data_IF_775327845686
#
_entry.id   IF_775327845686
#
_cell.length_a   1.000
_cell.length_b   1.000
_cell.length_c   1.000
_cell.angle_alpha   90.00
_cell.angle_beta   90.00
_cell.angle_gamma   90.00
#
_symmetry.space_group_name_H-M   'P 1'
#
loop_
_entity.id
_entity.type
_entity.pdbx_description
1 polymer ?
#
# COMPACT_ATOMS: atom_id res chain seq x y z
N UNK A 1 -3.63 -13.70 -42.02
CA UNK A 1 -3.62 -12.77 -40.60
C UNK A 1 -4.01 -13.39 -39.38
N UNK A 2 -2.41 -14.19 -38.59
CA UNK A 2 -2.20 -14.53 -37.14
C UNK A 2 -2.74 -13.29 -36.45
N UNK A 3 -4.02 -13.17 -35.68
CA UNK A 3 -4.10 -12.31 -34.81
C UNK A 3 -2.73 -11.93 -33.68
N UNK A 4 -2.57 -10.93 -33.18
CA UNK A 4 -1.62 -10.18 -32.45
C UNK A 4 -2.05 -10.75 -31.07
N UNK A 5 -0.82 -11.07 -30.37
CA UNK A 5 -1.04 -12.04 -29.03
C UNK A 5 -1.25 -11.10 -28.44
N UNK A 6 -2.73 -10.93 -27.05
CA UNK A 6 -3.69 -9.83 -26.44
C UNK A 6 -3.94 -10.17 -25.31
N UNK A 7 -3.69 -9.57 -24.47
CA UNK A 7 -4.18 -9.63 -22.73
C UNK A 7 -5.77 -10.59 -23.22
N UNK A 8 -6.74 -9.81 -24.19
CA UNK A 8 -7.74 -10.73 -24.19
C UNK A 8 -7.65 -12.37 -24.71
N UNK A 9 -7.08 -12.68 -25.71
CA UNK A 9 -6.25 -14.22 -26.20
C UNK A 9 -5.89 -14.80 -24.47
N UNK A 10 -4.98 -13.95 -23.87
CA UNK A 10 -4.73 -14.84 -22.46
C UNK A 10 -5.79 -15.47 -22.11
N UNK A 11 -6.65 -13.92 -21.53
CA UNK A 11 -7.68 -14.39 -20.56
C UNK A 11 -8.26 -15.67 -21.25
N UNK A 12 -9.13 -15.56 -22.48
CA UNK A 12 -9.43 -16.90 -22.82
C UNK A 12 -9.28 -18.00 -22.33
N UNK A 13 -7.30 -18.29 -22.97
CA UNK A 13 -6.64 -19.41 -23.12
C UNK A 13 -6.96 -19.57 -21.95
N UNK A 14 -6.99 -19.07 -20.43
CA UNK A 14 -7.33 -19.24 -19.07
C UNK A 14 -8.12 -19.70 -18.58
N UNK A 15 -9.68 -19.07 -18.86
CA UNK A 15 -11.11 -19.11 -18.98
C UNK A 15 -11.15 -21.19 -19.92
N UNK A 16 -10.50 -21.04 -21.06
CA UNK A 16 -10.77 -22.53 -21.76
C UNK A 16 -9.62 -23.60 -20.75
N UNK A 17 -9.05 -23.49 -20.34
CA UNK A 17 -8.35 -23.79 -19.04
C UNK A 17 -6.83 -25.23 -20.36
N UNK A 18 -6.83 -24.19 -21.00
CA UNK A 18 -5.71 -24.18 -22.19
C UNK A 18 -4.40 -23.74 -21.75
N UNK A 19 -4.09 -24.16 -20.68
CA UNK A 19 -3.08 -23.30 -20.01
C UNK A 19 -1.18 -23.31 -20.59
N UNK A 20 -1.06 -24.07 -21.60
CA UNK A 20 0.33 -24.22 -22.24
C UNK A 20 0.02 -23.24 -23.58
N UNK A 21 -1.19 -22.79 -24.28
CA UNK A 21 -1.14 -22.01 -24.86
C UNK A 21 -1.20 -20.11 -24.03
N UNK A 22 -1.62 -20.03 -22.89
CA UNK A 22 -1.37 -19.28 -22.40
C UNK A 22 0.08 -18.89 -21.93
N UNK A 23 0.54 -20.06 -21.65
CA UNK A 23 2.14 -19.97 -21.24
C UNK A 23 2.42 -19.34 -22.43
N UNK A 24 2.53 -20.00 -23.71
CA UNK A 24 3.36 -19.35 -24.87
C UNK A 24 2.60 -17.78 -24.90
N UNK A 25 1.41 -17.59 -24.81
CA UNK A 25 0.89 -15.76 -24.96
C UNK A 25 1.75 -15.24 -23.98
N UNK A 26 2.08 -16.23 -22.72
CA UNK A 26 2.82 -15.23 -21.93
C UNK A 26 4.18 -14.98 -21.92
N UNK A 27 5.13 -15.83 -22.71
CA UNK A 27 6.13 -15.99 -23.41
C UNK A 27 6.52 -14.58 -24.15
N UNK A 28 5.47 -15.17 -25.50
CA UNK A 28 5.14 -13.94 -26.11
C UNK A 28 5.04 -12.67 -25.78
N UNK A 29 5.45 -11.77 -24.42
CA UNK A 29 5.45 -10.91 -23.85
C UNK A 29 4.07 -10.02 -23.67
N UNK A 30 3.03 -11.03 -23.73
CA UNK A 30 1.60 -10.26 -23.08
C UNK A 30 1.68 -10.22 -21.67
N UNK A 31 1.47 -8.80 -21.39
CA UNK A 31 1.48 -8.06 -19.58
C UNK A 31 -0.01 -9.07 -19.00
N UNK A 32 0.75 -9.67 -18.24
CA UNK A 32 -0.43 -10.72 -17.18
C UNK A 32 -0.87 -9.53 -16.08
N UNK A 33 -0.75 -8.31 -15.91
CA UNK A 33 -0.76 -7.41 -15.11
C UNK A 33 -1.88 -6.84 -15.71
N UNK A 34 -2.26 -6.65 -17.02
CA UNK A 34 -3.73 -6.10 -17.89
C UNK A 34 -4.72 -6.88 -17.31
N UNK A 35 -5.97 -5.76 -16.62
CA UNK A 35 -6.89 -5.99 -16.10
C UNK A 35 -8.24 -5.60 -17.47
N UNK A 36 -9.09 -7.11 -17.36
CA UNK A 36 -10.57 -6.73 -18.19
C UNK A 36 -11.31 -5.60 -17.53
N UNK A 37 -12.90 -4.96 -18.26
CA UNK A 37 -13.62 -4.40 -17.91
C UNK A 37 -14.07 -5.06 -16.87
N UNK A 38 -13.67 -5.93 -16.19
CA UNK A 38 -14.37 -6.39 -14.75
C UNK A 38 -13.26 -6.18 -13.35
N UNK A 39 -12.09 -5.47 -14.17
CA UNK A 39 -10.62 -5.30 -12.98
C UNK A 39 -10.48 -6.67 -13.23
N UNK A 40 -10.36 -7.93 -13.60
CA UNK A 40 -9.83 -8.88 -13.50
C UNK A 40 -8.28 -9.02 -14.04
N UNK A 41 -7.33 -9.83 -14.09
CA UNK A 41 -6.38 -9.58 -14.96
C UNK A 41 -5.95 -11.18 -15.04
N UNK A 42 -5.06 -11.65 -15.44
CA UNK A 42 -4.49 -12.82 -15.90
C UNK A 42 -4.47 -14.12 -14.42
N UNK A 43 -4.06 -13.32 -13.35
CA UNK A 43 -3.37 -13.86 -12.26
C UNK A 43 -4.93 -14.41 -11.61
N UNK A 44 -5.86 -13.31 -11.39
CA UNK A 44 -7.15 -12.94 -10.96
C UNK A 44 -8.02 -14.81 -11.65
N UNK A 45 -7.67 -15.20 -13.11
CA UNK A 45 -8.25 -16.01 -13.44
C UNK A 45 -7.29 -17.50 -13.62
N UNK A 46 -6.41 -16.81 -12.99
CA UNK A 46 -5.52 -18.03 -12.59
C UNK A 46 -5.96 -18.67 -11.63
N UNK A 47 -6.17 -17.60 -10.14
CA UNK A 47 -6.69 -18.36 -9.13
C UNK A 47 -8.24 -18.88 -9.36
N UNK A 48 -8.71 -18.55 -9.65
CA UNK A 48 -10.16 -19.36 -9.96
C UNK A 48 -10.01 -20.35 -11.05
N UNK A 49 -9.27 -20.50 -11.46
CA UNK A 49 -9.14 -21.47 -12.57
C UNK A 49 -8.54 -23.02 -11.59
N UNK A 50 -8.27 -22.90 -10.22
CA UNK A 50 -8.06 -23.82 -9.29
C UNK A 50 -6.29 -23.96 -10.02
N UNK A 51 -5.99 -23.74 -10.79
CA UNK A 51 -4.58 -24.93 -11.28
C UNK A 51 -3.84 -24.04 -10.71
N UNK A 52 -3.29 -24.58 -9.39
CA UNK A 52 -2.33 -24.00 -8.58
C UNK A 52 -0.83 -24.00 -9.41
N UNK A 53 -0.44 -24.87 -10.37
CA UNK A 53 1.04 -24.39 -11.09
C UNK A 53 0.95 -23.84 -11.51
N UNK A 54 -0.33 -23.68 -12.80
CA UNK A 54 -0.44 -22.18 -13.52
C UNK A 54 -0.44 -21.03 -12.60
N UNK A 55 -1.42 -20.54 -11.51
CA UNK A 55 -1.38 -19.67 -10.80
C UNK A 55 0.57 -19.16 -10.40
N UNK A 56 0.85 -20.10 -9.64
CA UNK A 56 2.74 -20.24 -9.16
C UNK A 56 2.87 -19.20 -10.71
N UNK A 57 3.04 -20.21 -11.80
CA UNK A 57 3.70 -19.61 -12.80
C UNK A 57 3.38 -18.29 -13.33
N UNK A 58 2.24 -17.70 -13.17
CA UNK A 58 1.44 -16.41 -13.47
C UNK A 58 1.96 -15.25 -12.46
N UNK A 59 2.21 -15.77 -10.98
CA UNK A 59 2.75 -15.30 -9.79
C UNK A 59 4.21 -14.86 -10.19
N UNK A 60 4.86 -15.89 -10.57
CA UNK A 60 6.49 -15.76 -10.90
C UNK A 60 6.38 -14.58 -11.75
N UNK A 61 5.90 -15.04 -12.95
CA UNK A 61 6.22 -13.73 -14.21
C UNK A 61 5.82 -12.55 -13.88
N UNK A 62 4.19 -12.48 -12.69
CA UNK A 62 4.20 -11.07 -12.49
C UNK A 62 5.21 -10.17 -11.41
N UNK A 63 6.10 -10.81 -10.59
CA UNK A 63 7.09 -10.77 -9.78
C UNK A 63 8.59 -9.93 -10.65
N UNK A 64 8.02 -11.12 -11.22
CA UNK A 64 9.87 -10.49 -12.00
C UNK A 64 9.82 -9.03 -12.75
N UNK A 65 7.91 -8.91 -13.61
CA UNK A 65 7.77 -7.80 -14.28
C UNK A 65 7.91 -6.66 -13.34
N UNK A 66 6.86 -6.87 -12.12
CA UNK A 66 7.18 -5.79 -11.31
C UNK A 66 8.46 -5.59 -11.03
N UNK A 67 9.18 -5.93 -10.36
CA UNK A 67 10.37 -5.92 -10.13
C UNK A 67 11.39 -5.27 -11.33
N UNK A 68 11.56 -5.74 -12.79
CA UNK A 68 11.73 -4.86 -13.82
C UNK A 68 11.14 -3.43 -13.97
N UNK A 69 9.42 -2.89 -13.53
CA UNK A 69 9.03 -1.83 -12.79
C UNK A 69 10.07 -0.72 -12.45
N UNK A 70 10.07 -1.60 -10.82
CA UNK A 70 10.20 -0.37 -10.03
C UNK A 70 11.48 -0.34 -10.38
N UNK A 71 13.03 -1.15 -10.84
CA UNK A 71 14.08 -0.59 -11.27
C UNK A 71 14.25 0.44 -12.04
N UNK A 72 13.20 -0.06 -13.27
CA UNK A 72 13.42 1.57 -14.43
C UNK A 72 12.78 2.25 -13.02
N UNK A 73 12.05 2.59 -12.79
CA UNK A 73 11.74 3.94 -11.79
C UNK A 73 12.27 4.24 -10.91
N UNK A 74 13.12 3.21 -10.38
CA UNK A 74 13.82 3.73 -9.25
C UNK A 74 14.76 5.10 -9.02
N UNK A 75 14.93 5.32 -10.21
CA UNK A 75 16.02 6.67 -10.44
C UNK A 75 15.57 7.68 -10.02
N UNK A 76 14.04 8.28 -10.73
CA UNK A 76 13.61 8.86 -10.88
C UNK A 76 12.15 9.01 -9.43
N UNK A 77 12.19 8.22 -8.35
CA UNK A 77 12.17 8.45 -7.12
C UNK A 77 13.12 8.70 -6.23
N UNK A 78 14.37 8.26 -6.32
CA UNK A 78 15.26 8.82 -5.95
C UNK A 78 15.25 10.48 -5.96
N UNK A 79 15.32 10.82 -7.68
CA UNK A 79 15.44 11.87 -7.64
C UNK A 79 14.08 12.94 -6.76
N UNK A 80 13.17 12.58 -6.77
CA UNK A 80 12.18 12.99 -5.95
C UNK A 80 12.21 12.85 -4.84
N UNK A 81 13.16 11.48 -4.31
CA UNK A 81 13.15 11.56 -2.57
C UNK A 81 14.31 12.72 -2.22
N UNK A 82 15.51 12.84 -3.08
CA UNK A 82 16.29 14.14 -2.53
C UNK A 82 16.08 15.42 -2.62
N UNK A 83 14.08 15.59 -3.60
CA UNK A 83 13.68 17.00 -3.18
C UNK A 83 12.93 16.90 -1.98
N UNK A 84 12.91 16.54 -1.05
CA UNK A 84 12.17 16.29 0.43
C UNK A 84 13.13 16.67 0.88
N UNK A 85 13.09 18.38 2.04
CA UNK A 85 13.79 18.72 3.05
C UNK A 85 14.17 17.41 3.78
N UNK A 86 15.34 17.44 4.64
CA UNK A 86 15.96 16.91 5.89
C UNK A 86 14.74 16.95 7.11
N UNK A 87 14.48 16.20 7.97
CA UNK A 87 12.94 16.13 9.10
C UNK A 87 13.76 14.73 9.93
N UNK A 88 12.98 15.20 11.07
CA UNK A 88 12.73 14.30 12.21
C UNK A 88 11.40 14.20 12.41
N UNK A 89 10.26 13.59 12.43
CA UNK A 89 9.28 13.31 12.73
C UNK A 89 8.78 11.84 13.62
N UNK A 90 7.75 11.79 13.93
CA UNK A 90 7.07 11.07 14.68
C UNK A 90 5.32 10.36 14.24
N UNK A 91 4.97 9.42 13.96
CA UNK A 91 4.22 9.26 13.44
C UNK A 91 3.34 8.28 14.14
N UNK A 92 2.27 8.55 14.61
CA UNK A 92 1.71 7.23 15.87
C UNK A 92 0.04 7.39 15.21
N UNK A 93 -0.49 6.02 15.51
CA UNK A 93 -1.57 5.28 15.57
C UNK A 93 -2.22 4.60 16.44
N UNK A 94 -3.45 4.72 16.40
CA UNK A 94 -4.22 3.77 17.23
C UNK A 94 -5.52 3.34 16.99
N UNK A 95 -6.00 2.47 17.18
CA UNK A 95 -7.56 1.60 17.49
C UNK A 95 -7.80 2.14 18.68
N UNK A 96 -9.52 2.64 18.70
CA UNK A 96 -10.16 2.74 20.02
C UNK A 96 -11.15 2.07 19.59
N UNK A 97 -12.05 1.18 21.01
CA UNK A 97 -12.96 0.79 20.75
C UNK A 97 -13.49 0.90 22.07
N UNK A 98 -15.02 1.48 21.57
CA UNK A 98 -15.91 1.93 22.83
C UNK A 98 -16.18 0.43 23.99
N UNK A 99 -16.49 -0.32 23.46
CA UNK A 99 -16.60 -1.60 24.24
C UNK A 99 -16.16 -1.67 25.55
N UNK A 100 -16.12 -1.81 26.50
CA UNK A 100 -15.26 -1.84 27.85
C UNK A 100 -14.61 -3.14 27.64
N UNK A 101 -13.31 -3.33 27.87
CA UNK A 101 -12.48 -4.38 28.03
C UNK A 101 -11.73 -5.07 26.67
N UNK A 102 -12.20 -4.18 25.33
CA UNK A 102 -11.86 -4.31 24.16
C UNK A 102 -10.44 -3.50 23.73
N UNK A 103 -10.91 -2.11 24.50
CA UNK A 103 -9.70 -1.01 24.52
C UNK A 103 -8.05 -1.71 24.76
N UNK A 104 -8.10 -2.85 25.51
CA UNK A 104 -6.36 -3.07 26.18
C UNK A 104 -6.05 -3.93 24.72
N UNK A 105 -7.06 -4.60 23.99
CA UNK A 105 -6.46 -5.09 22.78
C UNK A 105 -6.31 -4.36 21.46
N UNK A 106 -6.48 -3.15 21.58
CA UNK A 106 -6.86 -2.36 20.28
C UNK A 106 -4.72 -1.92 20.24
N UNK A 107 -4.48 -2.34 18.88
CA UNK A 107 -3.58 -2.03 18.52
C UNK A 107 -3.06 -0.42 18.64
N UNK A 108 -1.78 -0.04 18.59
CA UNK A 108 -0.87 1.06 18.77
C UNK A 108 0.34 0.97 18.51
N UNK A 109 0.63 2.04 17.51
CA UNK A 109 2.37 1.85 17.64
C UNK A 109 2.71 3.43 17.24
N UNK A 110 3.92 3.75 17.45
CA UNK A 110 4.19 5.20 17.26
C UNK A 110 5.73 4.95 16.42
N UNK A 111 5.36 5.39 15.29
CA UNK A 111 6.73 5.17 14.01
C UNK A 111 7.67 6.60 14.20
N UNK A 112 9.06 6.42 14.42
CA UNK A 112 9.84 7.50 13.99
C UNK A 112 10.50 7.68 12.88
N UNK A 113 10.56 8.59 12.38
CA UNK A 113 10.80 9.05 10.88
C UNK A 113 12.20 9.87 10.78
N UNK A 114 13.39 9.44 10.51
CA UNK A 114 14.34 10.59 10.63
C UNK A 114 14.77 10.29 8.92
N UNK A 115 14.87 11.89 8.10
CA UNK A 115 15.36 11.50 7.14
C UNK A 115 16.77 12.63 6.71
N UNK A 116 17.55 12.25 6.32
CA UNK A 116 18.62 13.46 6.01
C UNK A 116 19.71 13.49 4.54
N UNK A 117 20.14 14.10 3.62
CA UNK A 117 20.06 14.08 2.57
C UNK A 117 19.54 12.42 1.43
N UNK A 118 20.88 11.85 1.50
CA UNK A 118 20.11 10.48 0.26
C UNK A 118 19.54 9.50 1.50
N UNK A 119 19.50 9.10 2.78
CA UNK A 119 19.26 8.47 3.97
C UNK A 119 17.78 8.83 4.60
N UNK A 120 16.98 8.00 4.78
CA UNK A 120 16.09 7.79 5.55
C UNK A 120 15.82 6.47 6.58
N UNK A 121 15.55 6.77 7.90
CA UNK A 121 15.42 5.71 8.67
C UNK A 121 14.26 5.84 9.23
N UNK A 122 13.63 4.50 9.54
CA UNK A 122 12.09 4.46 10.21
C UNK A 122 11.83 3.83 11.23
N UNK A 123 12.12 3.75 12.46
CA UNK A 123 12.08 3.28 13.60
C UNK A 123 10.56 2.94 13.92
N UNK A 124 10.23 1.23 14.00
CA UNK A 124 8.77 0.94 14.19
C UNK A 124 8.51 -0.16 15.50
N UNK A 125 7.75 -0.60 16.58
CA UNK A 125 7.76 -1.04 17.94
C UNK A 125 6.78 -2.32 17.24
N UNK A 126 6.99 -2.76 16.12
CA UNK A 126 6.39 -3.81 15.42
C UNK A 126 7.34 -4.46 14.43
N UNK A 127 7.10 -6.16 14.94
CA UNK A 127 8.61 -6.85 14.45
C UNK A 127 8.01 -8.02 13.61
N UNK A 128 6.97 -8.01 13.54
CA UNK A 128 6.37 -9.38 11.99
C UNK A 128 5.21 -8.84 11.60
N UNK A 129 4.84 -9.34 10.17
CA UNK A 129 4.48 -8.54 8.85
C UNK A 129 3.58 -10.07 8.66
N UNK A 130 3.78 -11.19 8.83
CA UNK A 130 3.33 -12.59 8.65
C UNK A 130 1.47 -12.43 9.05
N UNK A 131 0.81 -12.64 8.43
CA UNK A 131 -0.86 -12.51 9.13
C UNK A 131 -1.36 -11.03 9.89
N UNK A 132 -2.37 -11.68 10.33
CA UNK A 132 -2.77 -10.92 11.16
C UNK A 132 -2.54 -10.35 13.07
N UNK A 133 -1.14 -11.28 12.97
CA UNK A 133 -0.48 -11.20 14.45
C UNK A 133 0.81 -10.05 13.86
N UNK A 134 0.34 -9.05 14.91
CA UNK A 134 1.30 -7.97 15.55
C UNK A 134 2.13 -8.83 16.78
N UNK A 135 3.34 -9.06 16.21
CA UNK A 135 4.40 -9.47 17.58
C UNK A 135 5.52 -7.48 17.58
N UNK A 136 4.92 -7.14 19.18
CA UNK A 136 5.76 -6.16 19.19
C UNK A 136 7.24 -6.75 19.41
N UNK A 137 7.91 -5.52 18.54
CA UNK A 137 9.64 -5.61 18.66
C UNK A 137 9.85 -4.22 18.56
N UNK A 138 11.27 -4.07 17.87
CA UNK A 138 12.09 -2.92 17.75
C UNK A 138 12.81 -3.31 16.39
N UNK A 139 11.90 -2.51 15.31
CA UNK A 139 12.92 -2.80 14.07
C UNK A 139 13.35 -1.24 13.39
N UNK A 140 14.45 -1.35 13.23
CA UNK A 140 14.66 -0.29 12.02
C UNK A 140 15.15 -0.45 10.39
N UNK A 141 14.22 0.24 9.90
CA UNK A 141 14.46 0.39 8.52
C UNK A 141 15.44 1.36 7.25
N UNK A 142 16.33 1.28 6.98
CA UNK A 142 17.21 1.85 6.77
C UNK A 142 17.31 2.16 5.23
N UNK A 143 16.84 3.37 4.13
CA UNK A 143 17.17 3.51 2.85
C UNK A 143 18.09 4.08 2.59
N UNK A 144 19.28 3.79 1.41
CA UNK A 144 20.03 4.82 1.45
C UNK A 144 19.90 5.00 0.09
N UNK A 145 19.93 6.40 -0.70
CA UNK A 145 19.77 6.69 -2.26
C UNK A 145 21.05 6.15 -2.54
N UNK A 146 22.05 6.52 -1.85
CA UNK A 146 23.91 6.39 -2.44
C UNK A 146 24.30 4.98 -2.75
N UNK A 147 23.32 4.13 -2.33
CA UNK A 147 23.60 2.60 -2.86
C UNK A 147 23.75 2.16 -4.02
N UNK A 148 25.23 1.48 -4.54
CA UNK A 148 25.25 1.25 -5.75
C UNK A 148 24.37 0.12 -6.54
N UNK A 149 23.84 -0.65 -5.60
CA UNK A 149 23.09 -1.57 -6.11
C UNK A 149 21.30 -1.08 -5.27
N UNK A 150 20.39 -1.02 -6.21
CA UNK A 150 19.07 -0.85 -5.89
C UNK A 150 18.48 -1.83 -4.94
N UNK A 151 18.65 -3.11 -4.60
CA UNK A 151 18.15 -4.04 -3.91
C UNK A 151 19.27 -3.70 -2.89
N UNK A 152 20.07 -3.32 -1.97
CA UNK A 152 20.17 -3.22 -1.26
C UNK A 152 20.31 -1.56 -0.35
N UNK A 153 19.68 -0.81 -0.87
CA UNK A 153 18.86 0.21 -1.24
C UNK A 153 17.88 0.19 0.43
N UNK A 154 17.06 -0.62 0.77
CA UNK A 154 16.59 -1.08 1.73
C UNK A 154 17.04 -2.16 2.85
N UNK A 155 17.28 -1.75 4.09
CA UNK A 155 18.15 -2.77 5.65
C UNK A 155 16.83 -2.50 6.09
N UNK A 156 16.48 -3.71 6.57
CA UNK A 156 16.23 -3.64 8.08
C UNK A 156 16.64 -4.70 8.63
N UNK A 157 16.34 -3.98 10.26
CA UNK A 157 17.24 -4.32 11.43
C UNK A 157 16.48 -4.78 12.03
N UNK A 158 15.99 -6.40 12.68
CA UNK A 158 15.62 -6.28 14.12
C UNK A 158 17.00 -5.91 15.73
N UNK A 159 16.57 -4.74 16.30
CA UNK A 159 17.06 -4.41 17.15
C UNK A 159 17.10 -5.60 18.55
N UNK A 160 16.44 -6.25 18.40
CA UNK A 160 16.64 -7.57 19.53
C UNK A 160 17.50 -8.43 18.77
N UNK A 161 17.49 -9.28 17.89
CA UNK A 161 18.50 -10.05 17.36
C UNK A 161 19.11 -9.86 16.61
N UNK A 162 19.69 -8.53 16.30
CA UNK A 162 20.87 -7.79 15.25
C UNK A 162 20.92 -8.54 13.58
N UNK A 163 19.51 -9.52 13.74
CA UNK A 163 19.45 -9.63 12.34
C UNK A 163 19.18 -8.81 11.01
N UNK A 164 19.87 -8.82 10.22
CA UNK A 164 20.14 -7.98 9.30
C UNK A 164 19.54 -8.36 8.04
N UNK A 165 18.11 -7.86 7.46
CA UNK A 165 17.79 -8.38 6.39
C UNK A 165 17.43 -7.41 4.87
N UNK A 166 18.15 -7.59 3.92
CA UNK A 166 18.04 -6.52 2.54
C UNK A 166 16.25 -6.78 2.40
N UNK A 167 15.64 -5.66 2.11
CA UNK A 167 13.91 -6.02 2.13
C UNK A 167 13.87 -6.50 0.81
N UNK A 168 14.48 -5.86 -0.11
CA UNK A 168 14.13 -5.77 -2.08
C UNK A 168 14.08 -7.15 -2.18
N UNK A 169 15.74 -7.96 -1.65
CA UNK A 169 16.45 -8.95 -1.51
C UNK A 169 15.22 -10.05 -1.39
N UNK A 170 14.90 -10.14 0.11
CA UNK A 170 14.07 -11.33 0.31
C UNK A 170 12.75 -10.95 -0.11
N UNK A 171 12.14 -9.83 -0.82
CA UNK A 171 11.00 -9.64 -1.54
C UNK A 171 11.26 -10.23 -3.03
N UNK A 172 12.19 -10.61 -3.52
CA UNK A 172 12.80 -11.29 -4.43
C UNK A 172 13.00 -13.11 -4.59
N UNK A 173 13.72 -13.16 -3.39
CA UNK A 173 14.21 -14.31 -3.40
C UNK A 173 13.30 -14.89 -2.16
N UNK A 174 12.61 -14.48 -1.76
CA UNK A 174 11.30 -14.85 -0.72
C UNK A 174 11.22 -16.73 -0.71
N UNK A 175 11.60 -17.13 0.30
CA UNK A 175 11.63 -18.66 0.48
C UNK A 175 10.20 -19.44 1.05
N UNK A 176 9.52 -18.58 0.69
CA UNK A 176 7.94 -18.41 1.70
C UNK A 176 7.10 -18.61 0.66
N UNK A 177 7.66 -17.63 -0.70
CA UNK A 177 6.62 -17.64 -2.27
C UNK A 177 5.71 -18.85 -2.29
N UNK A 178 6.21 -20.33 -2.37
CA UNK A 178 5.66 -21.45 -2.94
C UNK A 178 4.33 -21.37 -1.56
N UNK A 179 4.65 -21.46 -0.28
CA UNK A 179 3.43 -21.50 0.91
C UNK A 179 2.72 -20.47 0.81
N UNK A 180 3.04 -18.92 0.56
CA UNK A 180 2.46 -18.08 0.56
C UNK A 180 0.93 -18.09 -0.25
N UNK A 181 1.51 -18.42 -1.87
CA UNK A 181 0.75 -19.18 -3.13
C UNK A 181 -0.11 -20.10 -2.60
N UNK A 182 0.33 -21.40 -2.03
CA UNK A 182 -0.73 -22.15 -1.23
C UNK A 182 -1.51 -21.78 -0.34
N UNK A 183 -1.87 -20.82 0.39
CA UNK A 183 -2.44 -20.33 1.44
C UNK A 183 -3.37 -19.60 0.60
N UNK A 184 -3.23 -19.07 0.00
CA UNK A 184 -3.98 -17.90 -1.63
C UNK A 184 -4.89 -18.78 -2.06
N UNK A 185 -4.44 -19.40 -2.34
CA UNK A 185 -5.53 -20.96 -3.44
C UNK A 185 -6.23 -21.50 -2.91
N UNK A 186 -6.41 -21.60 -0.87
CA UNK A 186 -7.02 -21.90 -0.45
C UNK A 186 -8.59 -20.76 0.42
N UNK A 187 -7.99 -19.42 -0.66
CA UNK A 187 -8.99 -18.29 -0.24
C UNK A 187 -9.76 -18.11 -1.56
N UNK A 188 -10.97 -17.10 -1.36
CA UNK A 188 -11.97 -17.03 -2.52
C UNK A 188 -11.03 -15.93 -2.79
N UNK A 189 -11.68 -15.21 -4.18
CA UNK A 189 -10.50 -13.99 -4.44
C UNK A 189 -11.72 -13.12 -4.14
N UNK A 190 -11.19 -11.48 -3.23
CA UNK A 190 -11.83 -10.98 -3.29
C UNK A 190 -10.98 -9.19 -3.85
N UNK A 191 -11.79 -8.58 -4.31
CA UNK A 191 -11.15 -7.26 -5.09
C UNK A 191 -11.60 -6.29 -3.89
N UNK A 192 -10.87 -5.03 -3.13
CA UNK A 192 -11.65 -4.20 -2.96
C UNK A 192 -11.31 -2.62 -3.50
N UNK A 193 -12.15 -1.79 -3.72
CA UNK A 193 -12.10 -0.72 -4.49
C UNK A 193 -12.89 0.38 -3.61
N UNK A 194 -12.09 1.78 -3.67
CA UNK A 194 -12.87 2.70 -3.14
C UNK A 194 -13.14 3.93 -4.13
N UNK A 195 -14.89 4.12 -3.80
CA UNK A 195 -15.55 4.95 -4.53
C UNK A 195 -15.67 6.53 -4.35
N UNK A 196 -14.24 7.37 -4.73
CA UNK A 196 -14.15 8.28 -4.72
C UNK A 196 -14.77 9.29 -5.52
N UNK A 197 -15.61 9.58 -6.48
CA UNK A 197 -16.58 10.14 -7.32
C UNK A 197 -17.54 10.41 -6.48
N UNK A 198 -17.99 9.58 -5.52
CA UNK A 198 -19.03 9.83 -4.22
C UNK A 198 -18.98 10.37 -3.03
N UNK A 199 -17.74 10.94 -2.61
CA UNK A 199 -16.92 11.68 -1.22
C UNK A 199 -17.65 12.95 -1.33
N UNK A 200 -18.46 13.46 -0.44
CA UNK A 200 -18.38 14.53 0.48
C UNK A 200 -17.75 14.93 1.42
N UNK A 201 -17.05 16.01 0.33
CA UNK A 201 -16.06 16.81 1.70
C UNK A 201 -16.79 17.94 1.84
N UNK A 202 -16.71 18.73 3.35
CA UNK A 202 -17.56 20.04 4.26
C UNK A 202 -16.40 20.15 4.55
N UNK A 203 -15.89 21.77 4.98
CA UNK A 203 -15.50 22.07 6.15
C UNK A 203 -16.14 22.68 7.31
N UNK A 204 -16.13 22.59 8.65
CA UNK A 204 -17.12 22.90 9.38
C UNK A 204 -16.97 24.23 9.58
N UNK A 205 -18.22 24.69 9.49
CA UNK A 205 -18.66 26.21 9.62
C UNK A 205 -18.81 26.87 10.98
N UNK A 206 -18.30 27.52 11.49
CA UNK A 206 -18.48 28.14 12.90
C UNK A 206 -19.41 29.60 12.30
N UNK A 207 -20.04 29.86 13.07
CA UNK A 207 -21.46 30.94 12.78
C UNK A 207 -20.71 32.43 12.24
N UNK A 208 -19.53 32.66 12.31
CA UNK A 208 -19.17 33.85 11.29
C UNK A 208 -18.08 32.95 10.15
N UNK A 209 -18.32 33.96 9.42
CA UNK A 209 -17.09 33.27 7.92
C UNK A 209 -16.00 32.89 7.87
N UNK A 210 -15.04 33.14 9.03
CA UNK A 210 -13.62 32.08 8.93
C UNK A 210 -13.76 30.20 8.82
N UNK A 211 -13.26 30.34 7.92
CA UNK A 211 -12.56 28.92 8.12
C UNK A 211 -11.45 28.45 8.88
N UNK A 212 -11.68 27.45 9.41
CA UNK A 212 -10.85 26.99 10.81
C UNK A 212 -9.36 26.33 10.33
N UNK A 213 -8.84 27.58 10.22
CA UNK A 213 -6.97 26.75 10.42
C UNK A 213 -6.91 26.81 11.89
N UNK A 214 -6.69 25.57 12.26
CA UNK A 214 -6.30 25.39 13.75
C UNK A 214 -4.65 24.75 13.68
N UNK A 215 -3.90 25.74 14.61
CA UNK A 215 -2.66 25.06 14.24
C UNK A 215 -2.46 24.00 15.27
N UNK A 216 -2.34 22.85 14.52
CA UNK A 216 -2.69 21.25 14.63
C UNK A 216 -0.74 20.74 14.83
N UNK A 217 -0.33 20.75 15.94
CA UNK A 217 0.72 20.07 16.25
C UNK A 217 2.26 21.20 16.24
N UNK A 218 2.85 21.65 16.77
CA UNK A 218 4.64 21.86 16.90
C UNK A 218 4.98 23.18 15.84
N UNK A 219 4.37 22.97 14.75
CA UNK A 219 3.91 24.44 13.95
C UNK A 219 3.07 24.39 12.61
N UNK A 220 2.85 23.09 11.70
CA UNK A 220 2.01 23.15 11.15
C UNK A 220 0.23 23.29 10.97
N UNK A 221 0.05 24.28 9.95
CA UNK A 221 -1.45 24.82 9.88
C UNK A 221 -1.94 24.10 9.06
N UNK A 222 -3.63 23.85 9.70
CA UNK A 222 -3.95 22.64 9.24
C UNK A 222 -5.73 23.09 9.11
N UNK A 223 -6.20 22.69 8.04
CA UNK A 223 -7.48 22.56 8.04
C UNK A 223 -8.88 21.42 8.38
N UNK A 224 -9.52 21.54 9.25
CA UNK A 224 -10.41 20.61 9.56
C UNK A 224 -11.18 19.96 8.38
N UNK A 225 -11.14 18.74 7.62
CA UNK A 225 -12.62 18.44 7.07
C UNK A 225 -12.94 16.89 7.00
N UNK A 226 -14.35 17.42 7.19
CA UNK A 226 -15.46 16.23 7.40
C UNK A 226 -15.84 15.12 6.20
N UNK A 227 -15.37 14.25 5.87
CA UNK A 227 -15.41 13.51 5.01
C UNK A 227 -16.59 12.23 5.35
N UNK A 228 -17.55 12.54 4.28
CA UNK A 228 -18.64 11.65 4.37
C UNK A 228 -18.76 10.57 2.86
N UNK A 229 -19.29 9.72 3.31
CA UNK A 229 -20.21 8.60 2.43
C UNK A 229 -18.62 8.29 1.71
N UNK A 230 -17.72 7.47 2.40
CA UNK A 230 -16.60 6.69 1.74
C UNK A 230 -16.78 5.81 1.42
N UNK A 231 -17.48 5.55 0.34
CA UNK A 231 -17.88 3.44 -0.17
C UNK A 231 -16.48 2.99 -0.02
N UNK A 232 -16.38 1.83 0.17
CA UNK A 232 -15.31 0.68 -0.41
C UNK A 232 -16.39 -0.41 -0.91
N UNK A 233 -16.31 -0.90 -1.84
CA UNK A 233 -17.10 -1.58 -2.60
C UNK A 233 -16.10 -2.86 -2.67
N UNK A 234 -16.34 -4.44 -2.37
CA UNK A 234 -16.26 -5.36 -2.38
C UNK A 234 -16.39 -6.36 -3.42
N UNK A 235 -16.00 -6.81 -4.40
CA UNK A 235 -16.38 -7.73 -5.29
C UNK A 235 -15.61 -8.98 -5.11
N UNK A 236 -16.71 -9.84 -4.28
CA UNK A 236 -16.01 -11.68 -4.04
C UNK A 236 -16.66 -12.23 -5.12
N UNK A 237 -15.49 -13.01 -5.95
CA UNK A 237 -15.40 -13.85 -6.82
C UNK A 237 -14.93 -15.26 -6.24
N UNK A 238 -16.76 -16.42 -5.73
CA UNK A 238 -16.42 -17.62 -6.03
C UNK A 238 -15.68 -18.40 -6.67
N UNK A 239 -14.72 -19.20 -6.48
CA UNK A 239 -13.88 -19.87 -7.53
C UNK A 239 -14.57 -21.62 -7.76
N UNK A 240 -15.80 -21.96 -7.16
CA UNK A 240 -16.91 -22.86 -7.42
C UNK A 240 -17.93 -22.31 -8.86
N UNK A 241 -17.87 -20.67 -8.66
CA UNK A 241 -18.79 -20.43 -10.33
C UNK A 241 -17.96 -20.35 -11.39
N UNK A 242 -16.17 -20.23 -11.38
CA UNK A 242 -15.53 -20.84 -12.42
C UNK A 242 -15.86 -21.46 -13.69
N UNK A 243 -16.17 -21.26 -14.96
CA UNK A 243 -16.61 -22.39 -16.10
C UNK A 243 -18.18 -22.82 -15.85
N UNK A 244 -18.59 -22.47 -15.46
CA UNK A 244 -19.96 -22.50 -14.94
C UNK A 244 -21.13 -21.99 -16.05
N UNK A 245 -21.27 -20.53 -16.08
CA UNK A 245 -21.69 -19.82 -16.89
C UNK A 245 -20.62 -19.49 -18.05
N UNK A 246 -21.03 -19.65 -19.48
CA UNK A 246 -19.80 -19.33 -20.97
C UNK A 246 -19.78 -17.86 -20.87
N UNK A 247 -20.56 -17.15 -20.64
CA UNK A 247 -20.28 -15.76 -20.64
C UNK A 247 -20.02 -14.76 -19.80
N UNK A 248 -20.03 -15.22 -18.30
CA UNK A 248 -18.99 -13.98 -17.35
C UNK A 248 -19.58 -14.15 -15.73
N UNK A 249 -18.18 -14.56 -15.66
CA UNK A 249 -18.91 -14.19 -13.86
C UNK A 249 -19.39 -13.26 -13.22
N UNK A 250 -19.89 -13.94 -12.48
CA UNK A 250 -20.82 -12.51 -11.38
C UNK A 250 -20.15 -12.51 -10.28
N UNK A 251 -19.61 -11.83 -9.61
CA UNK A 251 -19.45 -11.41 -8.09
C UNK A 251 -20.05 -10.88 -7.18
N UNK A 252 -20.46 -11.35 -6.08
CA UNK A 252 -21.04 -11.28 -4.85
C UNK A 252 -20.90 -9.69 -4.56
N UNK A 253 -21.54 -8.58 -4.64
CA UNK A 253 -21.03 -6.95 -3.84
C UNK A 253 -21.33 -7.32 -2.65
N UNK A 254 -20.51 -6.57 -1.98
CA UNK A 254 -20.76 -6.30 -0.44
C UNK A 254 -19.73 -4.58 -0.65
N UNK A 255 -20.65 -3.50 0.34
CA UNK A 255 -20.35 -1.63 0.35
C UNK A 255 -20.56 -1.78 1.77
N UNK A 256 -19.37 -0.88 2.19
CA UNK A 256 -19.27 -0.39 3.31
C UNK A 256 -18.58 1.11 2.77
N UNK A 257 -19.85 1.53 3.99
CA UNK A 257 -19.49 3.29 4.36
C UNK A 257 -18.71 3.54 5.45
N UNK A 258 -17.62 4.76 4.84
CA UNK A 258 -17.01 5.40 6.61
C UNK A 258 -16.94 6.65 6.14
N UNK A 259 -16.76 7.34 7.62
CA UNK A 259 -16.77 8.74 7.45
C UNK A 259 -15.03 8.92 8.37
N UNK A 260 -14.87 9.86 7.57
CA UNK A 260 -13.54 10.36 8.40
C UNK A 260 -13.52 11.76 9.14
N UNK A 261 -12.80 12.26 9.36
CA UNK A 261 -11.95 13.80 9.88
C UNK A 261 -10.59 13.67 9.86
N UNK A 262 -9.99 14.70 9.44
CA UNK A 262 -8.93 14.74 8.75
C UNK A 262 -8.69 16.46 8.63
N UNK A 263 -7.05 16.66 9.48
CA UNK A 263 -6.19 17.85 9.39
C UNK A 263 -5.48 17.69 8.49
N UNK A 264 -5.96 18.75 7.45
CA UNK A 264 -4.93 18.45 6.27
C UNK A 264 -4.15 19.56 6.22
N UNK A 265 -2.88 20.01 6.19
CA UNK A 265 -1.92 21.17 5.52
C UNK A 265 -0.91 21.15 4.76
N UNK A 266 -1.17 22.20 3.71
CA UNK A 266 -0.18 22.29 2.80
C UNK A 266 1.12 22.75 2.94
N UNK A 267 1.43 23.45 4.22
CA UNK A 267 3.04 23.58 4.67
C UNK A 267 3.61 22.53 5.22
N UNK A 268 2.94 20.98 5.04
CA UNK A 268 3.62 20.18 5.46
C UNK A 268 4.71 19.53 4.33
N UNK A 269 5.71 19.17 5.11
CA UNK A 269 6.84 19.01 3.70
C UNK A 269 6.33 17.37 2.71
N UNK A 270 6.08 16.63 3.28
CA UNK A 270 5.30 15.42 2.30
C UNK A 270 4.39 15.63 1.93
N UNK A 271 3.63 16.00 0.53
CA UNK A 271 2.68 16.26 -0.11
C UNK A 271 2.20 15.07 -0.45
N UNK A 272 0.91 14.51 -0.75
CA UNK A 272 0.18 13.20 -1.23
C UNK A 272 0.79 12.86 -2.60
N UNK A 273 0.55 14.17 -3.39
CA UNK A 273 0.88 13.96 -5.14
C UNK A 273 2.47 13.16 -4.86
N UNK A 274 3.36 14.06 -4.08
CA UNK A 274 5.10 13.23 -4.15
C UNK A 274 5.16 11.70 -3.82
N UNK A 275 4.39 11.41 -2.97
CA UNK A 275 3.99 9.96 -2.95
C UNK A 275 3.66 8.89 -4.02
N UNK A 276 2.91 9.63 -5.22
CA UNK A 276 2.47 8.82 -6.28
C UNK A 276 3.35 7.92 -7.03
N UNK A 277 4.61 8.36 -7.10
CA UNK A 277 5.60 8.04 -8.21
C UNK A 277 6.45 6.67 -7.49
N UNK A 278 6.43 6.67 -6.19
CA UNK A 278 6.53 5.83 -5.07
C UNK A 278 5.53 4.23 -5.03
N UNK A 279 4.51 4.65 -4.76
CA UNK A 279 3.45 3.90 -4.78
C UNK A 279 3.37 3.19 -6.03
N UNK A 280 3.34 3.69 -6.97
CA UNK A 280 3.25 3.13 -8.82
C UNK A 280 4.33 2.40 -8.56
N UNK A 281 5.60 2.64 -7.98
CA UNK A 281 6.67 1.74 -8.58
C UNK A 281 6.61 0.63 -7.59
N UNK A 282 6.24 0.48 -5.96
CA UNK A 282 6.63 -0.13 -4.99
C UNK A 282 5.08 -1.43 -5.34
N UNK A 283 4.13 -0.76 -5.22
CA UNK A 283 2.60 -1.62 -5.72
C UNK A 283 3.15 -2.71 -6.08
N UNK A 284 2.98 -3.96 -5.71
CA UNK A 284 3.10 -5.70 -6.31
C UNK A 284 1.55 -5.59 -7.24
N UNK A 285 0.36 -4.51 -6.80
CA UNK A 285 -0.65 -5.15 -7.37
C UNK A 285 -0.94 -3.70 -7.71
N UNK A 286 -1.46 -3.82 -9.13
CA UNK A 286 -1.91 -2.53 -10.01
C UNK A 286 -3.25 -1.71 -9.02
N UNK A 287 -3.50 -2.53 -8.79
CA UNK A 287 -4.96 -2.34 -8.08
C UNK A 287 -4.45 -1.72 -6.99
N UNK A 288 -4.12 -2.06 -5.83
CA UNK A 288 -3.72 -2.06 -4.42
C UNK A 288 -2.79 -0.46 -4.58
N UNK A 289 -2.06 0.08 -5.69
CA UNK A 289 -1.47 1.33 -6.14
C UNK A 289 -3.07 1.81 -6.27
N UNK A 290 -3.61 2.16 -7.16
CA UNK A 290 -4.87 2.62 -7.35
C UNK A 290 -5.89 2.97 -6.46
N UNK A 291 -5.86 2.09 -5.58
CA UNK A 291 -6.75 2.34 -4.31
C UNK A 291 -6.07 3.18 -3.77
N UNK A 292 -4.95 2.72 -3.12
CA UNK A 292 -3.82 4.14 -2.47
C UNK A 292 -4.08 5.29 -3.07
N UNK A 293 -3.62 5.81 -4.56
CA UNK A 293 -3.59 6.92 -5.27
C UNK A 293 -5.25 7.57 -5.18
N UNK A 294 -6.08 6.41 -5.44
CA UNK A 294 -7.28 7.43 -5.42
C UNK A 294 -7.31 8.02 -4.20
N UNK A 295 -6.80 7.22 -2.82
CA UNK A 295 -7.11 7.77 -1.76
C UNK A 295 -6.54 9.30 -1.33
N UNK A 296 -5.03 9.25 -2.18
CA UNK A 296 -4.01 10.13 -1.76
C UNK A 296 -4.93 11.22 -2.61
N UNK A 297 -5.42 11.07 -3.70
CA UNK A 297 -6.38 12.46 -4.61
C UNK A 297 -7.20 13.01 -3.25
N UNK A 298 -7.57 12.67 -2.70
CA UNK A 298 -8.81 12.76 -1.77
C UNK A 298 -8.55 14.06 -1.02
N UNK A 299 -7.01 14.43 -0.78
CA UNK A 299 -6.04 15.18 -0.16
C UNK A 299 -5.26 16.25 -0.88
N UNK A 300 -5.81 16.43 -2.24
CA UNK A 300 -5.71 17.53 -2.64
C UNK A 300 -5.87 18.93 -2.13
N UNK A 301 -6.19 19.21 -1.48
CA UNK A 301 -6.18 19.99 0.50
C UNK A 301 -5.19 20.36 0.72
N UNK A 302 -3.98 18.99 1.22
CA UNK A 302 -3.23 19.16 1.81
C UNK A 302 -2.96 18.13 2.37
N UNK A 303 -1.70 17.48 3.00
CA UNK A 303 -1.65 16.13 3.57
C UNK A 303 -2.31 16.33 4.85
N UNK A 304 -2.90 15.00 5.47
CA UNK A 304 -3.82 14.76 6.66
C UNK A 304 -2.66 14.29 7.42
N UNK A 305 -2.22 15.63 8.26
CA UNK A 305 -1.39 15.33 9.07
C UNK A 305 -1.96 14.45 11.10
N UNK A 306 -3.23 14.79 10.87
CA UNK A 306 -3.43 13.98 11.67
C UNK A 306 -5.13 13.97 10.94
N UNK A 307 -5.81 12.23 11.56
CA UNK A 307 -6.73 11.50 11.15
C UNK A 307 -7.99 11.06 11.98
N UNK A 308 -9.29 11.51 11.75
CA UNK A 308 -9.79 10.12 12.95
C UNK A 308 -10.92 9.39 11.75
N UNK A 309 -10.76 8.11 11.59
CA UNK A 309 -11.91 7.39 10.51
C UNK A 309 -12.36 6.22 11.51
N UNK A 310 -14.04 6.48 11.39
CA UNK A 310 -14.91 5.54 11.61
C UNK A 310 -15.24 4.17 11.12
N UNK A 311 -14.41 3.18 11.66
CA UNK A 311 -14.68 1.98 10.90
C UNK A 311 -15.90 1.36 11.36
N UNK A 312 -16.40 1.38 12.41
CA UNK A 312 -17.51 0.94 13.15
C UNK A 312 -18.23 2.06 13.85
N UNK A 313 -19.40 1.95 14.64
CA UNK A 313 -19.93 2.53 15.70
C UNK A 313 -19.38 2.84 16.50
N UNK A 314 -18.71 1.66 16.79
CA UNK A 314 -18.35 1.70 18.18
C UNK A 314 -16.61 1.61 17.72
N UNK A 315 -16.13 1.55 16.58
CA UNK A 315 -14.47 1.54 16.47
C UNK A 315 -14.18 2.65 15.59
N UNK A 316 -13.43 3.36 16.32
CA UNK A 316 -12.21 4.93 15.55
C UNK A 316 -11.00 4.65 15.30
N UNK A 317 -10.27 4.73 14.28
CA UNK A 317 -8.88 5.25 13.98
C UNK A 317 -7.91 5.79 13.81
N UNK A 318 -7.40 6.36 14.87
CA UNK A 318 -6.91 7.41 14.98
C UNK A 318 -5.07 7.65 14.23
N UNK A 319 -4.99 8.38 13.57
CA UNK A 319 -3.40 8.69 13.21
C UNK A 319 -2.99 9.92 13.40
N UNK A 320 -2.03 10.58 13.31
CA UNK A 320 -1.38 11.71 13.62
C UNK A 320 0.35 11.93 13.93
N UNK A 321 0.65 13.10 12.88
CA UNK A 321 1.86 13.47 12.81
C UNK A 321 2.39 14.51 13.75
N UNK A 322 3.72 14.15 14.63
CA UNK A 322 3.81 15.01 16.33
C UNK A 322 5.07 15.10 15.51
N UNK A 323 6.28 15.91 16.84
CA UNK A 323 7.55 16.22 17.09
C UNK A 323 8.52 16.64 16.00
N UNK A 324 7.88 16.97 15.53
CA UNK A 324 8.57 17.75 14.23
C UNK A 324 9.82 18.42 14.48
N UNK A 325 11.25 17.89 13.93
CA UNK A 325 12.24 18.50 14.33
C UNK A 325 13.11 19.05 13.00
N UNK A 326 13.31 20.03 12.43
CA UNK A 326 14.07 20.45 11.15
C UNK A 326 15.63 20.60 11.69
N UNK A 327 16.29 20.52 13.13
CA UNK A 327 17.78 20.82 13.12
C UNK A 327 18.13 19.30 13.25
N UNK A 328 19.14 19.68 11.71
CA UNK A 328 19.30 18.40 11.27
C UNK A 328 20.77 17.96 12.00
N UNK A 329 21.30 18.81 12.58
CA UNK A 329 22.70 18.50 13.63
C UNK A 329 22.20 17.74 14.86
N UNK A 330 20.93 18.01 15.50
CA UNK A 330 20.47 16.97 16.27
C UNK A 330 20.86 15.44 16.22
N UNK A 331 20.37 15.32 14.08
CA UNK A 331 19.82 13.61 14.07
C UNK A 331 20.86 13.24 12.91
N UNK A 332 21.58 14.17 12.41
CA UNK A 332 22.30 13.71 10.94
C UNK A 332 23.06 12.11 11.18
N UNK A 333 23.43 11.83 12.25
CA UNK A 333 24.55 10.84 12.40
C UNK A 333 23.44 9.52 12.88
N UNK A 334 22.22 9.78 12.61
CA UNK A 334 21.01 8.51 13.11
C UNK A 334 20.60 8.00 12.10
N UNK A 335 20.76 8.32 10.97
CA UNK A 335 20.21 7.56 9.72
C UNK A 335 21.41 6.70 9.13
N UNK A 336 22.99 6.38 9.58
CA UNK A 336 23.59 5.93 9.20
C UNK A 336 23.41 4.50 9.50
N UNK A 337 23.42 3.57 8.82
CA UNK A 337 23.67 1.78 8.94
C UNK A 337 24.08 1.27 9.64
N UNK A 338 23.89 0.64 10.56
CA UNK A 338 24.98 -0.47 11.33
C UNK A 338 26.19 -0.67 10.13
N UNK A 339 27.73 -0.50 11.02
CA UNK A 339 28.32 -1.37 10.24
C UNK A 339 28.16 -2.45 10.18
N UNK A 340 28.78 -3.33 9.47
CA UNK A 340 28.44 -4.83 8.67
C UNK A 340 28.92 -5.56 9.91
#
# INVERSE_FOLDING_TARGET
MTEEPSPKMLWRAIKEKRFDDARALIESGVDTRISDKHDLTALDYAQLSGNIEFFKYVSRKNREKNVQTVMERFPALVENFLTLPDFQMKFKWRVYSWIPFISAFCPKDEWKMTKVGSKLRIDTGLANWSGFRFTKGSVSVFFDASCPDMLDSFLAVDNVSGEKVSVLREIIDSKDFDTDIDNLMNMDLLKGSIDVENIHRSCPKKLLRRKTKECVHDNFHATLFDFTNIKVKFKHYLCEDFGKDKKHLKPQYHEKTYSGKFWCSQDFPVQPYTLVPFLEALAPFKDTAKNIINLLGLFDVGTPIKGEVFVFPTVRVEFQFHDHNGNVDEYRNYVDRPEE
#
